data_IF_208627710972
#
_entry.id   IF_208627710972
#
_cell.length_a   1.000
_cell.length_b   1.000
_cell.length_c   1.000
_cell.angle_alpha   90.00
_cell.angle_beta   90.00
_cell.angle_gamma   90.00
#
_symmetry.space_group_name_H-M   'P 1'
#
loop_
_entity.id
_entity.type
_entity.pdbx_description
1 polymer ?
#
# COMPACT_ATOMS: atom_id res chain seq x y z
N UNK A 1 -35.39 54.56 43.21
CA UNK A 1 -34.62 53.96 43.62
C UNK A 1 -34.16 52.61 44.26
N UNK A 2 -33.24 51.54 43.64
CA UNK A 2 -33.17 50.26 44.08
C UNK A 2 -33.29 49.93 42.58
N UNK A 3 -32.13 49.25 41.92
CA UNK A 3 -31.03 48.21 42.38
C UNK A 3 -31.73 47.12 42.56
N UNK A 4 -31.26 45.97 42.27
CA UNK A 4 -30.04 45.78 41.19
C UNK A 4 -29.98 44.42 40.35
N UNK A 5 -29.54 44.60 39.10
CA UNK A 5 -29.12 43.08 37.88
C UNK A 5 -28.61 42.68 39.12
N UNK A 6 -28.71 40.92 39.33
CA UNK A 6 -27.86 40.04 39.45
C UNK A 6 -27.16 39.31 38.17
N UNK A 7 -26.11 39.34 38.44
CA UNK A 7 -24.88 38.80 37.19
C UNK A 7 -24.38 37.69 37.59
N UNK A 8 -24.72 36.35 37.64
CA UNK A 8 -23.78 35.12 37.67
C UNK A 8 -22.74 34.83 36.99
N UNK A 9 -21.61 35.29 37.47
CA UNK A 9 -19.95 35.09 37.05
C UNK A 9 -19.76 33.41 37.43
N UNK A 10 -20.41 32.24 36.70
CA UNK A 10 -19.63 31.12 36.68
C UNK A 10 -17.60 31.21 36.73
N UNK A 11 -16.98 30.98 38.06
CA UNK A 11 -15.55 31.08 37.81
C UNK A 11 -15.20 29.45 38.07
N UNK A 12 -14.76 29.10 37.04
CA UNK A 12 -13.61 27.50 37.30
C UNK A 12 -12.62 27.50 37.74
N UNK A 13 -12.64 27.58 39.04
CA UNK A 13 -11.05 27.10 39.79
C UNK A 13 -10.68 25.45 38.87
N UNK A 14 -10.10 25.91 37.75
CA UNK A 14 -9.16 24.68 37.11
C UNK A 14 -8.09 24.17 37.31
N UNK A 15 -7.01 25.63 37.36
CA UNK A 15 -5.69 25.59 38.09
C UNK A 15 -4.93 26.15 39.07
N UNK A 16 -5.47 25.24 40.07
CA UNK A 16 -4.90 25.39 41.51
C UNK A 16 -3.01 25.25 41.71
N UNK A 17 -3.01 24.28 40.82
CA UNK A 17 -1.55 23.65 40.75
C UNK A 17 0.07 24.35 39.91
N UNK A 18 -0.30 25.65 39.53
CA UNK A 18 0.72 25.94 38.73
C UNK A 18 0.96 25.25 37.74
N UNK A 19 0.38 24.08 37.62
CA UNK A 19 0.73 23.41 36.07
C UNK A 19 -0.49 23.56 35.01
N UNK A 20 -0.19 24.97 34.32
CA UNK A 20 -1.28 25.16 33.14
C UNK A 20 -0.60 23.62 32.22
N UNK A 21 -2.11 23.56 30.95
CA UNK A 21 -2.14 22.74 30.03
C UNK A 21 -0.37 23.04 29.29
N UNK A 22 0.54 21.71 29.20
CA UNK A 22 1.84 21.95 28.76
C UNK A 22 1.88 22.79 27.05
N UNK A 23 2.92 23.61 27.07
CA UNK A 23 2.82 24.69 25.78
C UNK A 23 2.73 23.78 24.42
N UNK A 24 2.10 24.66 23.47
CA UNK A 24 2.24 23.90 22.26
C UNK A 24 3.39 23.57 21.54
N UNK A 25 4.60 23.77 22.20
CA UNK A 25 6.02 23.61 22.03
C UNK A 25 6.44 22.34 22.18
N UNK A 26 5.83 22.10 23.63
CA UNK A 26 6.22 21.00 24.91
C UNK A 26 5.11 19.48 23.83
N UNK A 27 4.39 20.09 23.60
CA UNK A 27 3.36 18.82 22.80
C UNK A 27 3.58 18.42 21.68
N UNK A 28 4.13 19.08 20.60
CA UNK A 28 4.99 19.45 19.10
C UNK A 28 6.07 18.48 19.44
N UNK A 29 6.99 18.32 21.00
CA UNK A 29 8.20 17.79 20.90
C UNK A 29 8.51 16.46 21.45
N UNK A 30 7.52 15.72 22.44
CA UNK A 30 6.91 14.55 22.67
C UNK A 30 6.11 13.84 21.72
N UNK A 31 5.73 14.36 20.64
CA UNK A 31 5.44 13.06 19.52
C UNK A 31 6.45 12.83 18.72
N UNK A 32 7.73 13.07 18.80
CA UNK A 32 8.93 12.95 17.83
C UNK A 32 9.60 12.28 18.13
N UNK A 33 9.93 11.19 19.25
CA UNK A 33 10.55 9.44 19.54
C UNK A 33 10.22 8.29 18.63
N UNK A 34 11.09 8.66 17.46
CA UNK A 34 11.71 6.87 16.69
C UNK A 34 10.53 6.64 15.38
N UNK A 35 10.35 7.32 15.02
CA UNK A 35 9.97 6.33 13.73
C UNK A 35 10.80 7.04 12.40
N UNK A 36 12.12 6.84 12.32
CA UNK A 36 12.13 7.60 10.76
C UNK A 36 11.33 7.29 9.87
N UNK A 37 10.95 8.57 9.08
CA UNK A 37 9.93 8.79 7.66
C UNK A 37 10.88 8.47 6.57
N UNK A 38 11.20 7.11 6.72
CA UNK A 38 11.86 6.35 5.40
C UNK A 38 10.16 6.58 5.10
N UNK A 39 9.84 6.26 3.76
CA UNK A 39 8.84 5.74 2.84
C UNK A 39 8.66 4.18 3.36
N UNK A 40 8.26 4.12 4.57
CA UNK A 40 7.99 2.80 4.33
C UNK A 40 5.92 2.61 3.80
N UNK A 41 6.35 1.85 2.48
CA UNK A 41 4.69 2.15 1.83
C UNK A 41 3.70 1.44 2.58
N UNK A 42 2.39 1.48 2.18
CA UNK A 42 1.43 1.19 2.57
C UNK A 42 1.01 -0.08 2.02
N UNK A 43 1.63 -0.71 1.76
CA UNK A 43 1.82 -2.52 1.71
C UNK A 43 1.41 -2.91 3.14
N UNK A 44 -0.13 -4.05 2.94
CA UNK A 44 0.02 -4.85 4.43
C UNK A 44 0.92 -6.15 4.67
N UNK A 45 1.71 -6.54 5.32
CA UNK A 45 2.28 -7.62 5.71
C UNK A 45 1.36 -9.19 5.08
N UNK A 46 2.70 -9.58 4.33
CA UNK A 46 2.00 -10.97 3.12
C UNK A 46 3.23 -11.40 2.71
N UNK A 47 2.35 -12.37 1.82
CA UNK A 47 3.96 -13.09 0.94
C UNK A 47 3.75 -13.29 -0.63
N UNK A 48 4.64 -13.16 -0.94
CA UNK A 48 4.81 -12.94 -2.60
C UNK A 48 5.66 -14.55 -2.64
N UNK A 49 5.43 -15.26 -3.60
CA UNK A 49 5.80 -16.77 -3.96
C UNK A 49 5.82 -16.49 -4.99
N UNK A 50 7.08 -17.35 -6.17
CA UNK A 50 6.82 -17.69 -7.44
C UNK A 50 7.13 -19.46 -7.70
N UNK A 51 6.38 -19.73 -9.47
CA UNK A 51 7.24 -20.95 -9.51
C UNK A 51 6.26 -20.95 -11.37
N UNK A 52 7.14 -22.28 -11.56
CA UNK A 52 7.45 -22.04 -13.24
C UNK A 52 6.34 -22.92 -13.79
N UNK A 53 5.75 -22.58 -14.86
CA UNK A 53 4.73 -23.00 -15.52
C UNK A 53 5.28 -23.76 -16.76
N UNK A 54 5.38 -25.38 -17.32
CA UNK A 54 5.89 -25.49 -18.71
C UNK A 54 4.74 -25.32 -19.77
N UNK A 55 4.31 -23.84 -19.47
CA UNK A 55 3.56 -23.40 -20.81
C UNK A 55 3.90 -21.94 -21.09
N UNK A 56 3.67 -21.82 -22.85
CA UNK A 56 4.09 -20.06 -23.16
C UNK A 56 2.90 -19.38 -22.59
N UNK A 57 3.38 -17.64 -22.59
CA UNK A 57 2.39 -16.86 -22.74
C UNK A 57 2.33 -16.31 -24.45
N UNK A 58 1.14 -15.63 -24.38
CA UNK A 58 1.12 -15.32 -25.66
C UNK A 58 1.83 -14.15 -26.29
N UNK A 59 2.52 -14.35 -27.46
CA UNK A 59 3.81 -13.23 -27.61
C UNK A 59 5.09 -13.54 -27.08
N UNK A 60 5.29 -14.72 -26.18
CA UNK A 60 6.36 -15.08 -25.94
C UNK A 60 6.39 -16.63 -25.91
N UNK A 61 6.68 -17.50 -27.08
CA UNK A 61 6.86 -18.57 -27.92
C UNK A 61 8.34 -18.84 -27.09
N UNK A 62 8.08 -20.18 -27.09
CA UNK A 62 9.46 -20.89 -26.02
C UNK A 62 9.87 -20.56 -24.89
N UNK A 63 9.49 -19.13 -24.59
CA UNK A 63 9.27 -19.27 -23.05
C UNK A 63 8.75 -19.91 -22.30
N UNK A 64 8.61 -20.38 -21.05
CA UNK A 64 7.97 -20.79 -19.48
C UNK A 64 7.22 -19.68 -19.20
N UNK A 65 6.76 -20.20 -18.10
CA UNK A 65 5.80 -19.00 -17.72
C UNK A 65 5.82 -19.03 -16.03
N UNK A 66 6.28 -17.77 -15.42
CA UNK A 66 6.35 -17.06 -14.43
C UNK A 66 5.58 -17.50 -13.59
N UNK A 67 4.55 -18.36 -12.92
CA UNK A 67 3.70 -17.47 -11.95
C UNK A 67 3.88 -16.89 -10.63
N UNK A 68 3.13 -15.66 -9.88
CA UNK A 68 3.55 -15.43 -8.65
C UNK A 68 2.54 -15.34 -8.12
N UNK A 69 2.66 -15.82 -6.70
CA UNK A 69 1.27 -15.90 -5.86
C UNK A 69 1.95 -14.73 -4.86
N UNK A 70 0.95 -13.66 -4.91
CA UNK A 70 0.75 -12.61 -3.46
C UNK A 70 -0.67 -13.40 -2.84
N UNK A 71 -0.25 -13.53 -1.00
CA UNK A 71 -1.29 -13.74 -0.50
C UNK A 71 -0.94 -12.51 0.48
N UNK A 72 -2.22 -11.71 0.90
CA UNK A 72 -2.38 -10.98 2.02
C UNK A 72 -3.65 -11.65 2.93
N UNK A 73 -3.30 -11.65 4.27
CA UNK A 73 -4.51 -12.15 5.00
C UNK A 73 -5.28 -10.68 5.32
N UNK A 74 -6.68 -10.93 5.93
CA UNK A 74 -7.06 -9.65 6.47
C UNK A 74 -6.49 -9.25 7.74
N UNK A 75 -6.99 -8.30 8.05
CA UNK A 75 -5.86 -7.65 8.98
C UNK A 75 -6.97 -5.92 9.16
N UNK A 76 -6.00 -5.01 10.10
CA UNK A 76 -6.35 -4.62 10.48
C UNK A 76 -5.50 -3.04 10.13
N UNK A 77 -6.49 -2.16 9.60
CA UNK A 77 -5.50 -0.67 8.91
C UNK A 77 -4.85 0.15 10.08
N UNK A 78 -3.41 0.59 9.28
CA UNK A 78 -2.43 1.02 10.08
C UNK A 78 -2.73 2.74 10.03
N UNK A 79 -2.67 3.82 11.10
CA UNK A 79 -2.44 5.21 10.39
C UNK A 79 -1.97 5.51 8.87
N UNK A 80 -1.21 4.52 7.95
CA UNK A 80 -1.08 4.92 6.70
C UNK A 80 -2.30 5.07 6.02
N UNK A 81 -2.93 4.22 6.64
CA UNK A 81 -4.37 3.34 5.92
C UNK A 81 -5.28 4.36 5.65
N UNK A 82 -6.61 4.70 4.70
CA UNK A 82 -7.71 5.03 4.54
C UNK A 82 -8.27 5.45 5.51
N UNK A 83 -8.66 4.32 6.42
CA UNK A 83 -9.37 4.01 8.09
C UNK A 83 -8.60 3.52 8.74
N UNK A 84 -7.78 3.85 9.61
CA UNK A 84 -7.29 3.45 10.20
C UNK A 84 -7.53 3.05 11.80
N UNK A 85 -7.37 1.48 12.30
CA UNK A 85 -8.35 0.64 13.07
C UNK A 85 -9.04 0.14 12.43
N UNK A 86 -9.83 0.29 11.01
CA UNK A 86 -10.67 -0.80 10.48
C UNK A 86 -10.33 -1.68 10.20
N UNK A 87 -11.26 -3.37 9.92
CA UNK A 87 -10.89 -4.22 8.94
C UNK A 87 -10.37 -3.56 7.58
N UNK A 88 -9.87 -4.66 7.03
CA UNK A 88 -9.41 -4.77 5.50
C UNK A 88 -9.80 -6.44 5.29
N UNK A 89 -10.14 -6.70 3.75
CA UNK A 89 -9.87 -8.11 3.48
C UNK A 89 -9.12 -8.21 2.87
N UNK A 90 -8.38 -9.02 3.26
CA UNK A 90 -7.26 -9.75 2.43
C UNK A 90 -7.55 -10.06 0.83
N UNK A 91 -6.05 -10.42 0.19
CA UNK A 91 -6.14 -10.82 -1.06
C UNK A 91 -5.18 -12.01 -1.41
N UNK A 92 -6.00 -12.88 -2.42
CA UNK A 92 -5.34 -13.65 -3.28
C UNK A 92 -5.05 -13.46 -4.77
N UNK A 93 -3.87 -13.30 -5.26
CA UNK A 93 -3.31 -12.46 -6.49
C UNK A 93 -2.49 -13.14 -7.07
N UNK A 94 -2.93 -14.07 -8.65
CA UNK A 94 -1.92 -14.96 -9.13
C UNK A 94 -1.48 -13.28 -9.96
N UNK A 95 -0.06 -12.99 -10.83
CA UNK A 95 0.28 -12.34 -11.33
C UNK A 95 1.18 -13.49 -12.55
N UNK A 96 1.59 -12.83 -13.89
CA UNK A 96 2.13 -14.08 -14.87
C UNK A 96 3.16 -12.87 -15.36
N UNK A 97 4.29 -13.77 -15.73
CA UNK A 97 6.02 -13.20 -16.44
C UNK A 97 6.41 -14.36 -16.95
N UNK A 98 6.48 -14.00 -18.66
CA UNK A 98 7.55 -14.77 -19.22
C UNK A 98 8.90 -15.26 -18.86
N UNK A 99 9.00 -16.59 -18.36
CA UNK A 99 10.55 -16.86 -18.30
C UNK A 99 11.66 -16.62 -18.93
N UNK A 100 11.51 -15.78 -19.36
CA UNK A 100 12.43 -15.03 -20.51
C UNK A 100 13.69 -13.88 -19.78
N UNK A 101 15.35 -14.10 -20.07
CA UNK A 101 15.81 -12.77 -19.62
C UNK A 101 15.30 -11.70 -18.85
N UNK A 102 14.05 -11.13 -19.68
CA UNK A 102 13.70 -9.92 -19.31
C UNK A 102 12.45 -10.26 -18.76
N UNK A 103 11.66 -10.79 -18.54
CA UNK A 103 10.65 -11.32 -17.69
C UNK A 103 11.44 -11.57 -15.86
N UNK A 104 12.80 -12.46 -15.87
CA UNK A 104 13.16 -12.48 -14.77
C UNK A 104 13.91 -11.29 -14.36
N UNK A 105 14.37 -10.65 -15.03
CA UNK A 105 14.73 -8.81 -14.40
C UNK A 105 13.42 -8.61 -13.98
N UNK A 106 12.43 -8.34 -14.22
CA UNK A 106 11.44 -7.75 -13.74
C UNK A 106 10.43 -8.18 -12.87
N UNK A 107 10.86 -10.06 -12.37
CA UNK A 107 10.97 -10.72 -11.69
C UNK A 107 11.33 -9.85 -10.05
N UNK A 108 12.78 -10.05 -10.53
CA UNK A 108 13.56 -9.14 -8.83
C UNK A 108 13.41 -8.14 -8.87
N UNK A 109 13.08 -7.08 -9.84
CA UNK A 109 12.31 -5.90 -9.57
C UNK A 109 11.07 -6.03 -8.67
N UNK A 110 10.40 -6.68 -8.90
CA UNK A 110 9.00 -6.77 -8.12
C UNK A 110 9.26 -7.52 -7.20
N UNK A 111 10.15 -8.51 -6.75
CA UNK A 111 10.79 -8.97 -5.25
C UNK A 111 11.46 -8.20 -4.45
N UNK A 112 11.79 -7.09 -5.06
CA UNK A 112 12.59 -6.16 -4.37
C UNK A 112 11.69 -4.77 -3.90
N UNK A 113 10.85 -4.61 -5.01
CA UNK A 113 9.86 -3.41 -4.71
C UNK A 113 8.69 -4.17 -3.49
N UNK A 114 8.13 -5.32 -3.51
CA UNK A 114 7.62 -5.75 -2.65
C UNK A 114 7.90 -5.49 -1.37
N UNK A 115 9.00 -6.38 -0.99
CA UNK A 115 10.17 -6.00 -0.13
C UNK A 115 10.05 -4.52 0.94
N UNK A 116 10.08 -3.60 -0.17
CA UNK A 116 10.05 -2.27 0.04
C UNK A 116 8.93 -1.88 0.25
N UNK A 117 7.39 -2.88 0.64
CA UNK A 117 6.47 -2.09 1.05
C UNK A 117 4.97 -1.26 -0.77
N UNK A 118 6.19 -1.29 -1.47
CA UNK A 118 5.25 -0.74 -2.61
C UNK A 118 4.92 -1.19 -3.54
N UNK A 119 4.62 -2.59 -3.85
CA UNK A 119 3.55 -2.92 -4.73
C UNK A 119 2.08 -3.18 -4.50
N UNK A 120 1.72 -2.85 -3.29
CA UNK A 120 0.18 -3.31 -2.95
C UNK A 120 0.32 -2.10 -1.73
N UNK A 121 -1.31 -1.90 -1.77
CA UNK A 121 -1.95 -0.80 -0.47
C UNK A 121 -3.53 -0.84 -0.51
N UNK A 122 -3.42 -0.78 0.81
CA UNK A 122 -4.96 -1.04 1.19
C UNK A 122 -5.79 0.39 0.12
N UNK A 123 -7.03 -0.05 -0.24
CA UNK A 123 -7.80 1.28 -0.87
C UNK A 123 -9.49 0.61 -0.41
N UNK A 124 -10.26 1.55 -0.05
CA UNK A 124 -12.05 1.39 -0.72
C UNK A 124 -12.13 1.11 -2.15
N UNK A 125 -13.10 0.24 -1.76
CA UNK A 125 -13.40 -0.40 -3.15
C UNK A 125 -14.75 1.04 -3.66
N UNK A 126 -15.25 0.47 -4.82
CA UNK A 126 -16.56 1.32 -5.25
C UNK A 126 -17.58 0.93 -4.82
N UNK A 127 -17.76 -0.41 -3.58
CA UNK A 127 -18.87 -0.80 -2.93
C UNK A 127 -18.45 -0.53 -1.38
N UNK A 128 -17.67 0.23 -1.10
CA UNK A 128 -16.92 1.04 0.10
C UNK A 128 -16.31 0.25 1.12
N UNK A 129 -15.66 -1.18 0.92
CA UNK A 129 -15.19 -2.32 1.05
C UNK A 129 -13.59 -1.92 1.28
N UNK A 130 -13.15 -2.10 2.16
CA UNK A 130 -11.38 -1.79 1.91
C UNK A 130 -10.44 -3.24 2.29
N UNK A 131 -9.83 -2.98 0.94
CA UNK A 131 -9.08 -4.27 0.38
C UNK A 131 -7.80 -4.11 -0.03
N UNK A 132 -6.92 -5.04 -0.01
CA UNK A 132 -5.46 -4.98 -0.65
C UNK A 132 -5.25 -4.74 -2.12
N UNK A 133 -5.07 -3.79 -2.91
CA UNK A 133 -5.13 -3.60 -4.13
C UNK A 133 -3.11 -3.07 -4.83
N UNK A 134 -3.44 -3.67 -6.30
CA UNK A 134 -2.40 -2.77 -6.69
C UNK A 134 -1.99 -1.26 -6.46
N UNK A 135 -0.59 -0.73 -5.95
CA UNK A 135 -0.59 0.67 -5.97
C UNK A 135 -0.42 1.04 -6.81
N UNK A 136 0.72 0.70 -7.72
CA UNK A 136 0.93 1.57 -9.06
C UNK A 136 1.51 1.36 -9.92
N UNK A 137 2.30 -0.15 -9.88
CA UNK A 137 2.70 -1.05 -10.50
C UNK A 137 1.62 -1.96 -11.22
N UNK A 138 1.22 -2.09 -12.37
CA UNK A 138 0.14 -2.97 -13.04
C UNK A 138 0.87 -4.47 -13.15
N UNK A 139 0.07 -5.40 -12.70
CA UNK A 139 0.60 -6.59 -12.67
C UNK A 139 -0.66 -7.86 -13.54
N UNK A 140 0.12 -8.36 -14.62
CA UNK A 140 -0.49 -9.50 -15.28
C UNK A 140 -1.67 -10.06 -14.70
N UNK A 141 -2.67 -10.16 -14.51
CA UNK A 141 -3.32 -11.09 -13.40
C UNK A 141 -3.68 -12.30 -14.44
N UNK A 142 -3.81 -12.13 -15.55
CA UNK A 142 -4.52 -13.42 -16.32
C UNK A 142 -3.29 -13.30 -17.62
N UNK A 143 -3.05 -15.22 -17.85
CA UNK A 143 -2.27 -15.52 -18.79
C UNK A 143 -2.41 -14.73 -20.43
N UNK A 144 -3.79 -14.67 -20.43
CA UNK A 144 -4.18 -14.53 -21.85
C UNK A 144 -5.64 -13.40 -21.88
N UNK A 145 -5.90 -13.27 -23.41
CA UNK A 145 -6.99 -12.62 -23.07
C UNK A 145 -6.64 -10.77 -23.99
N UNK A 146 -5.27 -10.76 -23.80
CA UNK A 146 -4.67 -8.95 -23.69
C UNK A 146 -4.80 -8.53 -22.90
N UNK A 147 -4.49 -7.06 -23.03
CA UNK A 147 -4.37 -6.32 -21.86
C UNK A 147 -5.96 -5.03 -21.85
N UNK A 148 -6.44 -5.39 -22.07
CA UNK A 148 -8.27 -5.05 -21.75
C UNK A 148 -8.58 -6.50 -20.46
N UNK A 149 -7.63 -6.94 -19.77
CA UNK A 149 -8.30 -7.69 -18.77
C UNK A 149 -6.80 -8.29 -18.13
N UNK A 150 -5.75 -6.86 -18.39
CA UNK A 150 -4.50 -7.68 -17.62
C UNK A 150 -3.88 -8.54 -17.81
N UNK A 151 -3.94 -8.43 -19.29
CA UNK A 151 -3.36 -10.21 -19.41
C UNK A 151 -2.60 -9.81 -21.12
N UNK A 152 -2.24 -11.24 -21.56
CA UNK A 152 -1.19 -11.38 -22.54
C UNK A 152 -1.97 -11.67 -23.84
N UNK A 153 -1.70 -11.40 -25.30
CA UNK A 153 0.22 -10.68 -25.15
C UNK A 153 0.07 -9.02 -25.14
N UNK A 154 1.16 -8.88 -24.61
CA UNK A 154 1.14 -7.38 -24.38
C UNK A 154 2.55 -6.87 -24.40
N UNK A 155 3.15 -6.69 -25.67
CA UNK A 155 4.67 -6.26 -25.90
C UNK A 155 5.07 -5.10 -25.49
N UNK A 156 4.62 -4.71 -24.32
CA UNK A 156 5.01 -3.40 -24.33
C UNK A 156 5.39 -3.07 -22.26
N UNK A 157 4.57 -4.14 -22.24
CA UNK A 157 4.16 -4.38 -20.68
C UNK A 157 4.99 -4.65 -19.97
N UNK A 158 6.37 -5.39 -20.56
CA UNK A 158 8.00 -5.70 -19.35
C UNK A 158 8.45 -4.58 -19.50
N UNK A 159 8.48 -3.33 -20.37
CA UNK A 159 8.99 -2.09 -20.38
C UNK A 159 8.44 -0.89 -19.53
N UNK A 160 7.16 -0.71 -19.73
CA UNK A 160 6.56 -0.14 -18.72
C UNK A 160 7.14 -0.67 -17.16
N UNK A 161 6.39 -1.47 -16.77
CA UNK A 161 6.59 -1.87 -15.26
C UNK A 161 7.96 -1.85 -15.34
N UNK A 162 9.28 -2.11 -16.00
CA UNK A 162 11.00 -1.28 -15.45
C UNK A 162 10.58 -0.15 -15.54
N UNK A 163 9.44 0.53 -16.16
CA UNK A 163 10.01 2.44 -16.08
C UNK A 163 9.26 2.21 -14.96
N UNK A 164 8.20 2.00 -14.28
CA UNK A 164 7.13 2.68 -13.17
C UNK A 164 8.15 1.78 -11.88
N UNK A 165 9.23 1.27 -11.72
CA UNK A 165 9.48 0.41 -10.94
C UNK A 165 10.91 1.64 -10.87
N UNK A 166 11.72 1.77 -11.50
CA UNK A 166 12.45 3.01 -11.82
C UNK A 166 12.55 4.00 -11.30
N UNK A 167 11.53 4.77 -11.62
CA UNK A 167 10.30 5.87 -11.06
C UNK A 167 10.41 5.97 -9.68
N UNK A 168 10.14 4.82 -8.78
CA UNK A 168 10.12 4.69 -7.85
C UNK A 168 11.47 4.21 -6.89
N UNK A 169 12.68 4.29 -7.32
CA UNK A 169 13.76 4.00 -7.55
C UNK A 169 14.09 2.80 -6.67
N UNK A 170 13.68 1.69 -7.37
CA UNK A 170 13.69 0.21 -7.86
C UNK A 170 14.39 -0.14 -8.97
N UNK A 171 16.00 -0.51 -9.10
CA UNK A 171 16.81 -0.95 -9.77
C UNK A 171 17.54 -1.90 -9.58
#
# INVERSE_FOLDING_TARGET
MGSGQSSEKVYCNRYLNGQGPPSLEQQAKEGLNGIPRGVTGCQPQGQMTWVILHRDLPGFPEDNTVQINYIFPDGIQTEKHPHPGNPYAGLRLCAYLPDSREGRRVLKLLEKAFNQQLLFTVTTNTEGEDTVTTASIPLKTHPDGGNKVDGYPDSDYLKTVRKLLRDKGIE
#
